data_IF_189696925607
#
_entry.id   IF_189696925607
#
_cell.length_a   1.000
_cell.length_b   1.000
_cell.length_c   1.000
_cell.angle_alpha   90.00
_cell.angle_beta   90.00
_cell.angle_gamma   90.00
#
_symmetry.space_group_name_H-M   'P 1'
#
loop_
_entity.id
_entity.type
_entity.pdbx_description
1 polymer ?
#
# COMPACT_ATOMS: atom_id res chain seq x y z
N UNK A 1 -37.90 -42.29 -28.96
CA UNK A 1 -37.25 -43.59 -28.65
C UNK A 1 -37.19 -44.21 -29.70
N UNK A 2 -34.98 -44.10 -29.69
CA UNK A 2 -34.75 -45.44 -30.29
C UNK A 2 -33.11 -45.52 -29.67
N UNK A 3 -32.78 -46.71 -29.13
CA UNK A 3 -31.77 -46.17 -27.83
C UNK A 3 -30.37 -46.49 -29.12
N UNK A 4 -29.02 -45.84 -27.87
CA UNK A 4 -28.17 -46.20 -26.87
C UNK A 4 -26.94 -46.91 -28.33
N UNK A 5 -25.97 -46.29 -28.03
CA UNK A 5 -24.43 -46.67 -27.91
C UNK A 5 -23.31 -45.58 -27.56
N UNK A 6 -22.84 -46.40 -26.30
CA UNK A 6 -21.69 -45.92 -25.90
C UNK A 6 -20.25 -46.03 -26.68
N UNK A 7 -19.86 -44.81 -26.81
CA UNK A 7 -18.06 -44.97 -27.48
C UNK A 7 -17.22 -43.92 -25.96
N UNK A 8 -16.42 -44.97 -25.28
CA UNK A 8 -15.50 -44.73 -24.79
C UNK A 8 -14.51 -43.54 -25.42
N UNK A 9 -13.65 -42.66 -24.56
CA UNK A 9 -12.16 -42.40 -24.48
C UNK A 9 -12.40 -40.79 -23.64
N UNK A 10 -11.88 -41.14 -22.36
CA UNK A 10 -11.26 -40.19 -21.97
C UNK A 10 -10.33 -39.59 -22.37
N UNK A 11 -10.04 -38.52 -23.03
CA UNK A 11 -9.14 -37.32 -22.68
C UNK A 11 -8.77 -36.32 -21.63
N UNK A 12 -7.90 -36.52 -20.62
CA UNK A 12 -7.55 -36.00 -20.09
C UNK A 12 -6.07 -35.27 -20.24
N UNK A 13 -6.21 -34.73 -21.13
CA UNK A 13 -4.94 -33.76 -21.69
C UNK A 13 -4.31 -33.69 -20.22
N UNK A 14 -3.34 -33.91 -19.58
CA UNK A 14 -2.65 -33.82 -18.38
C UNK A 14 -1.40 -33.24 -18.65
N UNK A 15 -1.59 -31.99 -18.78
CA UNK A 15 -0.16 -30.80 -19.64
C UNK A 15 0.31 -30.89 -18.30
N UNK A 16 1.61 -31.77 -17.80
CA UNK A 16 2.85 -31.38 -17.55
C UNK A 16 3.80 -30.52 -17.83
N UNK A 17 2.78 -29.32 -17.36
CA UNK A 17 4.31 -28.21 -17.65
C UNK A 17 5.25 -28.44 -16.16
N UNK A 18 6.45 -28.82 -16.67
CA UNK A 18 7.09 -28.81 -16.01
C UNK A 18 7.90 -27.12 -14.73
N UNK A 19 7.60 -27.60 -13.27
CA UNK A 19 8.80 -26.91 -12.69
C UNK A 19 8.92 -25.56 -12.61
N UNK A 20 7.58 -24.60 -12.26
CA UNK A 20 8.29 -24.01 -11.08
C UNK A 20 6.64 -23.39 -10.26
N UNK A 21 6.79 -24.21 -9.38
CA UNK A 21 6.25 -23.32 -8.10
C UNK A 21 6.42 -21.79 -7.41
N UNK A 22 6.11 -20.81 -8.30
CA UNK A 22 6.33 -19.60 -7.94
C UNK A 22 6.21 -19.69 -6.40
N UNK A 23 7.43 -19.76 -5.50
CA UNK A 23 7.36 -19.65 -4.22
C UNK A 23 7.09 -18.29 -4.17
N UNK A 24 6.59 -17.31 -3.55
CA UNK A 24 6.42 -15.91 -3.00
C UNK A 24 7.69 -15.52 -3.39
N UNK A 25 7.42 -14.45 -4.68
CA UNK A 25 8.33 -13.75 -5.44
C UNK A 25 8.91 -12.85 -3.96
N UNK A 26 9.89 -13.19 -3.34
CA UNK A 26 10.63 -12.46 -2.10
C UNK A 26 11.35 -11.32 -3.07
N UNK A 27 10.96 -10.06 -3.60
CA UNK A 27 11.79 -9.54 -4.35
C UNK A 27 13.18 -9.43 -3.34
N UNK A 28 14.09 -10.00 -4.03
CA UNK A 28 15.52 -9.70 -3.26
C UNK A 28 15.45 -8.27 -2.72
N UNK A 29 15.49 -7.93 -1.57
CA UNK A 29 15.84 -6.53 -1.39
C UNK A 29 16.77 -6.07 -1.51
N UNK A 30 16.64 -5.21 -1.81
CA UNK A 30 17.84 -4.18 -2.96
C UNK A 30 18.74 -3.29 -1.88
N UNK A 31 19.73 -3.71 -1.84
CA UNK A 31 20.47 -3.15 -0.77
C UNK A 31 21.39 -2.07 -1.03
N UNK A 32 20.78 -1.35 -1.57
CA UNK A 32 20.39 0.14 -2.45
C UNK A 32 19.57 0.75 -2.87
N UNK A 33 18.87 2.12 -2.10
CA UNK A 33 18.25 2.38 -2.34
C UNK A 33 17.66 2.98 -4.27
N UNK A 34 16.46 2.30 -4.33
CA UNK A 34 16.10 3.13 -5.92
C UNK A 34 16.51 4.13 -5.96
N UNK A 35 17.16 4.81 -7.44
CA UNK A 35 17.29 5.85 -7.53
C UNK A 35 15.86 6.61 -7.80
N UNK A 36 15.99 8.37 -7.38
CA UNK A 36 14.21 9.04 -6.91
C UNK A 36 13.87 8.48 -8.28
N UNK A 37 14.34 8.78 -9.54
CA UNK A 37 13.31 8.39 -10.66
C UNK A 37 12.81 7.22 -11.19
N UNK A 38 12.84 6.00 -10.22
CA UNK A 38 12.51 4.65 -10.39
C UNK A 38 11.20 4.70 -9.26
N UNK A 39 10.84 5.89 -8.24
CA UNK A 39 10.48 6.00 -7.36
C UNK A 39 9.02 7.00 -7.65
N UNK A 40 7.79 6.46 -8.13
CA UNK A 40 6.38 6.60 -8.16
C UNK A 40 5.95 7.22 -7.45
N UNK A 41 6.00 8.40 -6.29
CA UNK A 41 4.98 8.71 -4.99
C UNK A 41 3.89 8.55 -5.49
N UNK A 42 2.95 8.92 -6.41
CA UNK A 42 2.06 8.64 -6.67
C UNK A 42 1.33 7.43 -6.21
N UNK A 43 1.80 6.31 -6.56
CA UNK A 43 1.24 4.74 -6.31
C UNK A 43 2.19 4.62 -4.79
N UNK A 44 2.58 5.22 -3.81
CA UNK A 44 3.04 4.92 -2.70
C UNK A 44 1.81 4.58 -2.40
N UNK A 45 1.24 3.88 -1.41
CA UNK A 45 0.08 3.73 -0.63
C UNK A 45 -0.30 3.71 0.53
N UNK A 46 1.29 4.03 0.93
CA UNK A 46 1.70 4.69 2.64
C UNK A 46 1.70 6.11 3.27
N UNK A 47 0.75 6.55 3.63
CA UNK A 47 1.01 8.18 3.94
C UNK A 47 1.82 8.69 4.73
N UNK A 48 1.87 10.32 5.54
CA UNK A 48 3.00 10.02 5.93
C UNK A 48 2.36 11.18 6.97
N UNK A 49 2.45 10.45 8.36
CA UNK A 49 2.12 11.97 9.43
C UNK A 49 3.08 12.87 9.76
N UNK A 50 3.06 13.89 9.68
CA UNK A 50 4.00 14.94 10.38
C UNK A 50 3.28 15.91 10.91
N UNK A 51 3.96 16.59 11.94
CA UNK A 51 4.02 17.67 12.90
C UNK A 51 4.05 19.31 11.99
N UNK A 52 3.24 20.15 12.42
CA UNK A 52 3.81 21.62 11.73
C UNK A 52 3.12 22.44 12.45
N UNK A 53 3.64 23.46 12.36
CA UNK A 53 3.18 24.96 13.38
C UNK A 53 2.39 25.84 12.06
N UNK A 54 1.21 26.03 12.38
CA UNK A 54 0.35 26.82 11.60
C UNK A 54 -0.57 27.21 12.19
N UNK A 55 -1.54 28.36 11.66
CA UNK A 55 -2.45 28.59 12.19
C UNK A 55 -3.92 27.51 12.28
N UNK A 56 -4.54 27.34 13.12
CA UNK A 56 -5.70 26.51 13.35
C UNK A 56 -6.61 27.30 14.53
N UNK A 57 -7.87 27.49 13.75
CA UNK A 57 -9.26 27.85 14.30
C UNK A 57 -8.77 29.54 15.10
N UNK A 58 -7.90 30.31 14.45
CA UNK A 58 -7.31 31.91 14.61
C UNK A 58 -6.19 31.52 15.34
N UNK A 59 -5.73 30.33 15.94
CA UNK A 59 -4.15 30.49 16.59
C UNK A 59 -3.10 29.78 16.02
N UNK A 60 -2.09 30.25 16.20
CA UNK A 60 -0.99 29.19 15.86
C UNK A 60 -0.41 28.71 16.88
N UNK A 61 -0.96 27.23 16.67
CA UNK A 61 0.33 25.66 17.42
C UNK A 61 0.70 25.24 16.31
N UNK A 62 0.82 23.64 16.98
CA UNK A 62 1.57 22.28 16.67
C UNK A 62 0.22 21.57 16.29
N UNK A 63 -0.13 21.36 14.96
CA UNK A 63 -1.02 20.17 14.72
C UNK A 63 -0.23 19.08 14.05
N UNK A 64 -0.87 17.91 13.97
CA UNK A 64 -1.00 16.74 13.19
C UNK A 64 -1.35 16.35 12.32
N UNK A 65 -0.53 16.33 10.81
CA UNK A 65 -1.45 16.38 9.36
C UNK A 65 -0.87 15.02 8.75
N UNK A 66 -1.73 14.61 8.10
CA UNK A 66 -1.72 13.08 7.27
C UNK A 66 -1.80 13.55 6.24
N UNK A 67 -0.85 13.41 5.59
CA UNK A 67 -0.44 13.46 3.49
C UNK A 67 -0.19 12.32 2.82
N UNK A 68 -0.39 12.42 1.20
CA UNK A 68 0.10 11.31 0.69
C UNK A 68 1.69 11.05 0.28
N UNK A 69 2.24 10.13 0.02
CA UNK A 69 3.53 10.48 -0.39
C UNK A 69 4.34 11.14 -1.51
N UNK A 70 3.52 12.03 -2.33
CA UNK A 70 3.76 12.91 -3.27
C UNK A 70 3.28 13.96 -2.99
N UNK A 71 2.82 14.34 -1.52
CA UNK A 71 3.04 15.94 -1.17
C UNK A 71 1.41 15.92 -1.50
N UNK A 72 0.33 15.54 -1.60
CA UNK A 72 -0.74 15.25 -2.12
C UNK A 72 -1.88 15.32 -1.23
N UNK A 73 -2.80 15.88 -1.25
CA UNK A 73 -4.33 15.96 0.05
C UNK A 73 -3.87 16.07 1.21
N UNK A 74 -3.00 16.94 2.32
CA UNK A 74 -2.61 17.04 3.59
C UNK A 74 -4.36 17.64 4.32
N UNK A 75 -4.28 16.88 5.18
CA UNK A 75 -5.31 16.73 6.00
C UNK A 75 -4.91 16.85 7.41
N UNK A 76 -5.62 17.92 8.38
CA UNK A 76 -5.89 18.41 9.88
C UNK A 76 -6.37 16.96 10.85
N UNK A 77 -5.46 16.43 11.37
CA UNK A 77 -5.70 14.84 12.36
C UNK A 77 -6.25 15.55 13.21
N UNK A 78 -5.62 16.38 14.08
CA UNK A 78 -6.26 16.98 15.53
C UNK A 78 -7.14 18.26 15.83
N UNK A 79 -6.80 19.32 14.93
CA UNK A 79 -7.96 20.62 14.90
C UNK A 79 -7.78 20.86 16.42
N UNK A 80 -6.75 20.84 17.24
CA UNK A 80 -6.55 21.36 18.79
C UNK A 80 -6.33 22.93 18.91
N UNK A 81 -6.15 23.88 18.96
CA UNK A 81 -6.23 24.56 18.59
C UNK A 81 -5.40 25.43 19.87
N UNK A 82 -5.64 24.90 21.07
CA UNK A 82 -4.48 25.04 22.33
C UNK A 82 -4.10 23.89 22.87
N UNK A 83 -3.55 23.40 21.98
CA UNK A 83 -2.94 21.76 22.09
C UNK A 83 -1.77 22.03 21.59
N UNK A 84 -0.43 21.86 21.92
CA UNK A 84 0.51 21.69 20.91
C UNK A 84 0.87 20.05 20.65
N UNK A 85 0.50 19.55 19.21
CA UNK A 85 0.39 18.15 19.64
C UNK A 85 1.63 18.09 18.40
N UNK A 86 2.63 16.96 19.44
CA UNK A 86 3.95 16.66 18.27
C UNK A 86 4.28 15.50 18.81
N UNK A 87 5.34 14.90 17.88
CA UNK A 87 5.60 13.72 17.90
C UNK A 87 5.04 12.16 17.43
N UNK A 88 4.39 12.32 16.43
CA UNK A 88 3.27 11.43 16.05
C UNK A 88 3.95 10.20 15.89
N UNK A 89 3.50 8.60 16.42
CA UNK A 89 4.24 7.69 16.24
C UNK A 89 2.67 6.48 15.27
N UNK A 90 3.78 6.05 14.20
CA UNK A 90 2.65 5.62 13.31
C UNK A 90 2.72 4.05 14.26
N UNK A 91 1.87 3.56 14.23
CA UNK A 91 1.45 1.46 14.45
C UNK A 91 1.96 1.48 13.40
N UNK A 92 2.53 -0.13 13.55
CA UNK A 92 3.32 -1.17 12.45
C UNK A 92 2.29 -1.71 11.42
N UNK A 93 1.01 -1.52 11.65
CA UNK A 93 0.44 -2.22 11.07
C UNK A 93 -0.79 -1.22 10.34
N UNK A 94 -0.35 0.25 10.32
CA UNK A 94 -1.12 1.10 9.34
C UNK A 94 -2.60 1.61 9.99
N UNK A 95 -3.44 1.25 11.34
CA UNK A 95 -4.42 1.51 11.80
C UNK A 95 -4.37 2.45 12.67
#
# INVERSE_FOLDING_TARGET
MKSAGIFISMILTLTVVNGAVRGPNRQRLRRVPSPRAELDLKEVAFKIVYETYRETEGRPNWELYLINADGSNPINLTNTPDVDEMYPHASGDGR
#
